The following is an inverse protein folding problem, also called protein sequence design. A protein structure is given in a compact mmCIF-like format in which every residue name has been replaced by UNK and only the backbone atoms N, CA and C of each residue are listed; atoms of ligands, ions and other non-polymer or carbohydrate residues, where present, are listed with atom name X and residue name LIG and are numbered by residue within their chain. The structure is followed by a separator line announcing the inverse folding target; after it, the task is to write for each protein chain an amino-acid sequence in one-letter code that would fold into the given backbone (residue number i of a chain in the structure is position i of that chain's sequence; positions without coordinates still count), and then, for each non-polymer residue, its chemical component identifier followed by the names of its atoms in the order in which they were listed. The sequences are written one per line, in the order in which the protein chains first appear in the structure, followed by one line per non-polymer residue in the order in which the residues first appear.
data_IF_784829153655
#
_entry.id   IF_784829153655
#
_cell.length_a   1.000
_cell.length_b   1.000
_cell.length_c   1.000
_cell.angle_alpha   90.00
_cell.angle_beta   90.00
_cell.angle_gamma   90.00
#
_symmetry.space_group_name_H-M   'P 1'
#
loop_
_entity.id
_entity.type
_entity.pdbx_description
1 polymer ?
#
# COMPACT_ATOMS: atom_id res chain seq x y z
N UNK A 1 40.79 5.17 -23.49
CA UNK A 1 41.05 4.49 -21.89
C UNK A 1 39.09 4.59 -21.58
N UNK A 2 39.33 2.81 -21.11
CA UNK A 2 38.07 2.55 -20.29
C UNK A 2 38.11 2.53 -19.42
N UNK A 3 36.96 3.41 -18.28
CA UNK A 3 36.74 3.54 -17.37
C UNK A 3 36.96 2.03 -16.58
N UNK A 4 37.96 1.31 -15.91
CA UNK A 4 38.35 0.39 -15.26
C UNK A 4 36.96 0.74 -14.09
N UNK A 5 36.28 -0.17 -13.46
CA UNK A 5 35.00 -0.52 -12.51
C UNK A 5 33.91 -0.88 -13.33
N UNK A 6 33.80 -0.98 -14.56
CA UNK A 6 31.93 -1.43 -14.84
C UNK A 6 31.52 -2.87 -15.09
N UNK A 7 31.15 -3.46 -13.69
CA UNK A 7 30.67 -5.02 -13.41
C UNK A 7 30.12 -5.19 -14.67
N UNK A 8 29.20 -4.71 -15.12
CA UNK A 8 28.39 -5.12 -16.73
C UNK A 8 29.57 -5.52 -17.81
N UNK A 9 30.57 -4.65 -17.95
CA UNK A 9 31.54 -4.79 -18.84
C UNK A 9 32.39 -6.01 -18.70
N UNK A 10 32.42 -6.54 -17.13
CA UNK A 10 33.45 -7.51 -16.51
C UNK A 10 32.63 -9.18 -16.64
N UNK A 11 31.45 -8.53 -16.66
CA UNK A 11 30.64 -9.63 -16.53
C UNK A 11 30.44 -10.67 -18.14
N UNK A 12 30.29 -9.34 -18.90
CA UNK A 12 30.82 -9.64 -20.62
C UNK A 12 31.35 -10.41 -20.97
N UNK A 13 32.45 -9.58 -20.65
CA UNK A 13 34.00 -10.23 -20.86
C UNK A 13 34.22 -11.33 -20.72
N UNK A 14 33.54 -11.98 -19.38
CA UNK A 14 33.37 -13.34 -18.76
C UNK A 14 32.62 -13.99 -19.89
N UNK A 15 32.20 -13.44 -20.48
CA UNK A 15 31.06 -14.96 -21.38
C UNK A 15 29.66 -14.99 -20.57
N UNK A 16 29.03 -14.04 -19.54
CA UNK A 16 28.00 -13.91 -18.79
C UNK A 16 27.20 -13.25 -20.00
N UNK A 17 26.41 -13.72 -20.88
CA UNK A 17 24.66 -12.73 -21.62
C UNK A 17 23.98 -12.76 -20.18
N UNK A 18 24.50 -11.44 -20.25
CA UNK A 18 23.13 -11.35 -19.43
C UNK A 18 21.84 -11.66 -20.52
N UNK A 19 20.67 -12.53 -20.24
CA UNK A 19 19.52 -12.67 -21.39
C UNK A 19 19.64 -11.81 -22.08
N UNK A 20 19.15 -11.44 -23.03
CA UNK A 20 19.19 -10.47 -24.22
C UNK A 20 17.95 -9.84 -23.68
N UNK A 21 17.42 -8.98 -23.12
CA UNK A 21 16.20 -8.24 -23.02
C UNK A 21 15.87 -8.24 -24.57
N UNK A 22 15.32 -9.48 -24.49
CA UNK A 22 13.95 -9.01 -25.99
C UNK A 22 13.45 -7.65 -25.60
N UNK A 23 13.83 -6.74 -26.83
CA UNK A 23 13.27 -5.45 -26.50
C UNK A 23 11.29 -5.70 -26.45
N UNK A 24 10.81 -5.90 -25.13
CA UNK A 24 9.45 -5.84 -25.17
C UNK A 24 9.10 -4.52 -26.02
N UNK A 25 8.34 -4.52 -27.11
CA UNK A 25 8.43 -3.35 -27.35
C UNK A 25 7.67 -2.34 -26.24
N UNK A 26 7.28 -1.07 -27.17
CA UNK A 26 6.83 -0.39 -26.37
C UNK A 26 5.17 -0.43 -26.20
N UNK A 27 4.85 -1.91 -25.50
CA UNK A 27 3.92 -2.21 -25.20
C UNK A 27 3.50 -1.42 -23.90
N UNK A 28 2.38 -0.60 -23.65
CA UNK A 28 1.83 0.29 -23.18
C UNK A 28 1.93 -0.10 -21.38
N UNK A 29 3.21 0.46 -20.67
CA UNK A 29 3.14 -0.17 -19.08
C UNK A 29 1.74 0.51 -18.80
N UNK A 30 0.89 -0.63 -18.34
CA UNK A 30 -0.14 -0.21 -17.41
C UNK A 30 0.40 0.47 -16.22
N UNK A 31 0.08 1.43 -16.20
CA UNK A 31 0.49 2.51 -15.23
C UNK A 31 -1.02 2.28 -14.14
N UNK A 32 -0.84 1.08 -13.43
CA UNK A 32 -1.79 0.90 -12.62
C UNK A 32 -1.38 1.88 -11.25
N UNK A 33 -2.62 2.89 -11.63
CA UNK A 33 -2.64 3.78 -10.94
C UNK A 33 -3.59 3.76 -9.60
N UNK A 34 -2.62 4.16 -8.33
CA UNK A 34 -3.48 3.63 -6.89
C UNK A 34 -2.69 4.58 -6.26
N UNK A 35 -3.19 4.84 -5.01
CA UNK A 35 -2.24 5.63 -4.27
C UNK A 35 -3.09 4.91 -2.90
N UNK A 36 -1.72 4.49 -1.89
CA UNK A 36 -2.45 4.18 -0.82
C UNK A 36 -1.42 4.28 0.48
N UNK A 37 -1.78 4.66 1.61
CA UNK A 37 -0.76 5.17 2.81
C UNK A 37 -1.26 4.89 3.38
N UNK A 38 -0.38 4.65 5.01
CA UNK A 38 -0.67 3.88 6.43
C UNK A 38 0.25 4.51 7.27
N UNK A 39 -0.23 4.99 8.47
CA UNK A 39 0.17 5.65 9.38
C UNK A 39 0.39 5.05 10.86
N UNK A 40 0.73 5.12 11.39
CA UNK A 40 0.07 4.85 13.13
C UNK A 40 -0.44 6.13 13.50
N UNK A 41 -1.28 6.25 14.51
CA UNK A 41 -2.05 6.88 15.53
C UNK A 41 -2.26 6.19 16.86
N UNK A 42 -2.59 7.18 17.85
CA UNK A 42 -2.62 6.63 19.14
C UNK A 42 -3.17 4.92 19.57
N UNK A 43 -4.09 4.60 19.16
CA UNK A 43 -4.38 3.23 19.34
C UNK A 43 -4.08 2.20 18.41
N UNK A 44 -3.64 2.66 17.36
CA UNK A 44 -3.05 1.27 16.41
C UNK A 44 -2.64 2.07 14.87
N UNK A 45 -3.09 1.10 13.94
CA UNK A 45 -2.32 1.77 12.52
C UNK A 45 -3.69 2.17 12.00
N UNK A 46 -3.81 3.24 11.22
CA UNK A 46 -4.93 3.82 9.80
C UNK A 46 -4.14 3.21 8.60
N UNK A 47 -5.00 2.50 7.71
CA UNK A 47 -4.26 2.07 6.31
C UNK A 47 -5.63 2.94 5.58
N UNK A 48 -5.18 3.66 4.42
CA UNK A 48 -6.24 3.88 3.30
C UNK A 48 -6.12 4.39 2.34
N UNK A 49 -6.64 3.64 1.03
CA UNK A 49 -6.83 4.05 -0.08
C UNK A 49 -7.37 4.47 -0.78
N UNK A 50 -7.31 5.12 -2.03
CA UNK A 50 -8.63 5.12 -2.70
C UNK A 50 -8.95 4.47 -3.90
N UNK A 51 -10.01 5.10 -4.43
CA UNK A 51 -11.37 3.69 -5.04
C UNK A 51 -10.77 3.30 -6.45
N UNK A 52 -10.15 4.81 -7.02
CA UNK A 52 -9.59 4.63 -8.57
C UNK A 52 -9.30 3.26 -9.40
N UNK A 53 -9.48 2.67 -10.32
CA UNK A 53 -8.91 1.80 -10.70
C UNK A 53 -8.46 2.22 -12.56
N UNK A 54 -7.71 2.60 -12.94
CA UNK A 54 -7.02 3.09 -14.42
C UNK A 54 -6.19 2.31 -15.51
N UNK A 55 -6.95 2.41 -16.74
CA UNK A 55 -6.05 1.62 -17.59
C UNK A 55 -5.63 2.82 -18.89
N UNK A 56 -4.10 3.33 -18.36
CA UNK A 56 -3.72 4.44 -19.05
C UNK A 56 -4.62 5.84 -18.46
N UNK A 57 -4.75 6.56 -19.43
CA UNK A 57 -5.61 7.66 -18.85
C UNK A 57 -7.46 7.16 -19.16
N UNK A 58 -7.44 6.55 -18.63
CA UNK A 58 -9.07 6.15 -18.83
C UNK A 58 -9.19 5.71 -17.38
N UNK A 59 -10.33 5.76 -16.56
CA UNK A 59 -10.95 5.51 -15.30
C UNK A 59 -11.76 4.09 -15.93
N UNK A 60 -11.38 2.89 -15.51
CA UNK A 60 -12.37 1.72 -16.16
C UNK A 60 -13.37 1.84 -14.46
N UNK A 61 -13.00 1.71 -13.42
CA UNK A 61 -13.72 1.47 -12.31
C UNK A 61 -13.03 2.66 -11.07
N UNK A 62 -14.45 3.01 -9.83
CA UNK A 62 -14.45 4.00 -9.09
C UNK A 62 -14.76 3.43 -7.36
N UNK A 63 -14.69 1.82 -7.80
CA UNK A 63 -14.97 1.01 -6.50
C UNK A 63 -14.10 0.09 -6.23
N UNK A 64 -13.07 0.15 -6.40
CA UNK A 64 -11.58 -0.44 -5.82
C UNK A 64 -11.58 -0.43 -4.56
N UNK A 65 -11.67 -1.69 -4.11
CA UNK A 65 -10.76 -1.80 -2.23
C UNK A 65 -9.13 -2.50 -2.33
N UNK A 66 -8.66 -1.20 -2.24
CA UNK A 66 -7.34 -1.05 -2.51
C UNK A 66 -6.33 -1.68 -1.16
N UNK A 67 -7.35 -1.65 0.44
CA UNK A 67 -6.88 -2.43 1.56
C UNK A 67 -7.74 -3.29 1.67
N UNK A 68 -7.01 -4.73 1.63
CA UNK A 68 -7.37 -5.87 1.90
C UNK A 68 -7.06 -6.66 3.19
N UNK A 69 -8.34 -6.95 3.38
CA UNK A 69 -7.73 -7.68 5.16
C UNK A 69 -7.16 -9.62 4.62
N UNK A 70 -6.40 -9.33 5.20
CA UNK A 70 -5.77 -10.69 5.51
C UNK A 70 -6.20 -11.77 6.51
N UNK A 71 -5.79 -11.49 7.84
CA UNK A 71 -6.81 -11.98 9.00
C UNK A 71 -7.19 -11.04 9.73
N UNK A 72 -7.64 -11.38 10.99
CA UNK A 72 -8.42 -10.60 11.64
C UNK A 72 -7.09 -9.20 12.44
N UNK A 73 -5.99 -9.40 12.10
CA UNK A 73 -5.43 -8.04 12.46
C UNK A 73 -4.32 -7.42 12.15
N UNK A 74 -4.21 -8.27 10.67
CA UNK A 74 -3.32 -7.30 9.10
C UNK A 74 -4.52 -7.38 7.96
N UNK A 75 -3.48 -6.37 7.32
CA UNK A 75 -4.39 -5.73 6.36
C UNK A 75 -3.12 -5.78 5.05
N UNK A 76 -3.25 -5.76 3.87
CA UNK A 76 -2.24 -5.66 2.64
C UNK A 76 -2.96 -4.50 1.88
N UNK A 77 -2.32 -3.37 1.67
CA UNK A 77 -2.88 -2.54 0.74
C UNK A 77 -2.12 -2.92 -0.49
N UNK A 78 -2.38 -2.51 -1.64
CA UNK A 78 -2.05 -3.04 -2.56
C UNK A 78 -1.87 -1.46 -3.49
N UNK A 79 -0.81 -1.32 -4.45
CA UNK A 79 -0.20 -0.56 -5.36
C UNK A 79 -0.10 -1.21 -6.48
N UNK A 80 -0.34 -1.29 -8.08
CA UNK A 80 0.45 -1.79 -8.80
C UNK A 80 -0.61 -3.10 -9.79
N UNK A 81 -0.13 -4.05 -10.02
CA UNK A 81 -1.31 -4.84 -11.09
C UNK A 81 -2.55 -5.68 -10.30
N UNK A 82 -3.92 -5.04 -10.05
CA UNK A 82 -4.69 -5.17 -9.13
C UNK A 82 -4.96 -7.30 -9.14
N UNK A 83 -4.91 -7.65 -10.21
CA UNK A 83 -4.98 -9.19 -10.64
C UNK A 83 -4.30 -9.89 -10.11
N UNK A 84 -2.54 -9.19 -10.44
CA UNK A 84 -1.65 -10.12 -9.29
C UNK A 84 -1.70 -10.11 -7.82
N UNK A 85 -1.76 -8.68 -7.25
CA UNK A 85 -2.31 -8.42 -6.19
C UNK A 85 -3.65 -8.93 -5.04
N UNK A 86 -4.62 -9.15 -6.03
CA UNK A 86 -5.70 -10.06 -5.34
C UNK A 86 -5.40 -11.17 -5.43
N UNK A 87 -4.41 -12.08 -6.12
CA UNK A 87 -3.96 -13.19 -6.51
C UNK A 87 -3.65 -13.64 -5.10
N UNK A 88 -2.32 -12.68 -4.68
CA UNK A 88 -1.40 -12.88 -3.78
C UNK A 88 -1.99 -12.67 -2.11
N UNK A 89 -3.33 -11.83 -2.16
CA UNK A 89 -4.10 -11.92 -0.66
C UNK A 89 -4.98 -12.80 -0.78
N UNK A 90 -5.42 -13.54 -1.64
CA UNK A 90 -5.71 -14.66 -1.83
C UNK A 90 -5.08 -16.40 -1.04
N UNK A 91 -3.53 -15.82 -1.42
CA UNK A 91 -3.30 -17.33 -1.36
C UNK A 91 -2.96 -16.89 0.27
N UNK A 92 -2.32 -15.58 0.55
CA UNK A 92 -2.07 -15.09 2.12
C UNK A 92 -3.37 -15.78 3.28
N UNK A 93 -4.34 -15.46 2.52
CA UNK A 93 -5.93 -15.56 3.38
C UNK A 93 -5.73 -16.83 3.75
N UNK A 94 -5.38 -18.16 2.60
CA UNK A 94 -5.97 -19.15 2.72
C UNK A 94 -4.89 -20.01 3.53
N UNK A 95 -3.51 -18.98 3.22
CA UNK A 95 -2.38 -20.15 4.24
C UNK A 95 -2.61 -19.92 5.54
N UNK A 96 -2.65 -18.12 5.96
CA UNK A 96 -3.22 -18.31 7.23
C UNK A 96 -4.14 -18.42 7.92
N UNK A 97 -5.33 -19.07 7.21
CA UNK A 97 -6.78 -19.94 7.87
C UNK A 97 -5.84 -21.31 8.00
N UNK A 98 -5.28 -21.82 7.02
CA UNK A 98 -5.01 -23.46 7.00
C UNK A 98 -4.11 -23.18 8.12
N UNK A 99 -2.74 -22.23 8.21
CA UNK A 99 -2.07 -22.59 9.45
C UNK A 99 -2.81 -22.78 10.49
N UNK A 100 -3.38 -21.57 11.11
CA UNK A 100 -3.93 -21.54 11.96
C UNK A 100 -5.40 -22.87 12.39
N UNK A 101 -5.56 -22.77 11.83
CA UNK A 101 -6.59 -24.64 11.93
C UNK A 101 -5.54 -25.90 12.10
N UNK A 102 -4.05 -25.91 11.39
CA UNK A 102 -3.33 -27.08 11.35
C UNK A 102 -2.54 -27.26 12.97
N UNK A 103 -2.00 -25.88 13.28
CA UNK A 103 -1.69 -25.56 14.23
C UNK A 103 -2.13 -25.12 15.94
N UNK A 104 -3.46 -25.19 15.73
CA UNK A 104 -4.54 -24.27 16.35
C UNK A 104 -3.77 -23.12 16.99
N UNK A 105 -2.80 -22.51 16.57
CA UNK A 105 -2.62 -20.55 17.26
C UNK A 105 -2.05 -20.16 16.07
N UNK A 106 -2.55 -18.76 15.68
CA UNK A 106 -2.19 -17.55 14.80
C UNK A 106 -0.72 -17.78 14.19
N UNK A 107 -0.24 -17.57 13.15
CA UNK A 107 0.91 -17.32 12.47
C UNK A 107 1.84 -15.84 12.97
N UNK A 108 2.84 -16.19 13.58
CA UNK A 108 3.81 -15.08 14.35
C UNK A 108 3.85 -13.93 12.97
N UNK A 109 3.69 -12.75 13.11
CA UNK A 109 3.83 -11.26 12.71
C UNK A 109 5.02 -11.83 11.59
N UNK A 110 6.10 -12.03 12.40
CA UNK A 110 7.49 -12.69 11.01
C UNK A 110 7.13 -13.37 10.14
N UNK A 111 6.34 -14.47 10.74
CA UNK A 111 5.93 -15.66 9.37
C UNK A 111 4.93 -15.04 8.73
N UNK A 112 4.02 -13.98 8.97
CA UNK A 112 3.07 -12.84 7.83
C UNK A 112 4.06 -12.58 6.94
N UNK A 113 5.28 -11.68 7.37
CA UNK A 113 5.58 -10.84 6.56
C UNK A 113 6.87 -11.75 5.40
N UNK A 114 7.22 -12.83 5.82
CA UNK A 114 8.04 -13.94 5.20
C UNK A 114 6.91 -14.22 4.03
N UNK A 115 5.94 -14.14 4.66
CA UNK A 115 4.80 -15.10 3.30
C UNK A 115 4.82 -14.11 2.57
N UNK A 116 4.34 -12.95 2.57
CA UNK A 116 4.29 -11.46 1.79
C UNK A 116 5.76 -11.90 1.25
N UNK A 117 7.12 -11.66 1.48
CA UNK A 117 8.03 -11.48 1.45
C UNK A 117 7.93 -12.57 -0.39
N UNK A 118 7.68 -13.94 0.56
CA UNK A 118 8.04 -14.92 -0.74
C UNK A 118 7.43 -14.87 -1.91
N UNK A 119 5.79 -14.83 -2.04
CA UNK A 119 4.79 -14.33 -2.88
C UNK A 119 5.56 -13.03 -3.95
N UNK A 120 6.22 -12.21 -3.28
CA UNK A 120 6.82 -11.08 -4.17
C UNK A 120 7.83 -11.59 -4.82
N UNK A 121 8.74 -12.69 -4.42
CA UNK A 121 9.86 -13.07 -5.13
C UNK A 121 9.60 -14.28 -5.97
N UNK A 122 8.41 -14.97 -5.70
CA UNK A 122 7.72 -15.74 -6.61
C UNK A 122 7.05 -14.87 -8.02
N UNK A 123 6.63 -13.85 -7.50
CA UNK A 123 6.17 -12.94 -8.94
C UNK A 123 7.26 -11.82 -9.54
N UNK A 124 8.81 -12.09 -9.04
CA UNK A 124 9.72 -11.40 -9.83
C UNK A 124 9.71 -11.87 -11.09
N UNK A 125 9.63 -12.78 -11.64
CA UNK A 125 9.78 -13.25 -13.61
C UNK A 125 8.80 -12.34 -14.15
N UNK A 126 7.46 -12.27 -13.47
CA UNK A 126 6.06 -11.33 -13.95
C UNK A 126 6.18 -9.91 -14.05
N UNK A 127 6.83 -9.22 -12.64
CA UNK A 127 7.22 -7.92 -12.29
C UNK A 127 8.52 -7.44 -12.96
N UNK A 128 9.05 -7.77 -13.40
CA UNK A 128 10.13 -7.84 -14.40
C UNK A 128 9.83 -7.43 -15.93
N UNK A 129 8.66 -8.61 -16.32
CA UNK A 129 8.31 -8.40 -17.48
C UNK A 129 7.17 -7.25 -17.56
N UNK A 130 6.77 -6.67 -16.57
CA UNK A 130 5.61 -5.32 -16.90
C UNK A 130 4.64 -5.43 -16.32
N UNK A 131 4.23 -7.31 -15.98
CA UNK A 131 2.70 -7.86 -16.46
C UNK A 131 1.72 -7.93 -14.87
N UNK A 132 3.04 -7.88 -14.03
CA UNK A 132 2.55 -8.54 -12.33
C UNK A 132 3.09 -7.47 -11.41
N UNK A 133 3.90 -6.46 -11.41
CA UNK A 133 4.42 -5.65 -10.70
C UNK A 133 3.49 -5.38 -9.24
N UNK A 134 3.74 -5.15 -8.13
CA UNK A 134 2.78 -5.21 -7.03
C UNK A 134 4.00 -4.17 -6.30
N UNK A 135 3.65 -3.41 -5.16
CA UNK A 135 4.46 -3.01 -4.08
C UNK A 135 3.70 -2.55 -3.29
N UNK A 136 3.37 -3.63 -2.46
CA UNK A 136 2.35 -3.94 -1.29
C UNK A 136 2.95 -3.00 0.06
N UNK A 137 2.00 -2.41 0.96
CA UNK A 137 2.23 -2.04 2.46
C UNK A 137 1.25 -3.13 3.12
N UNK A 138 2.53 -4.07 3.79
CA UNK A 138 1.51 -4.12 5.17
C UNK A 138 1.34 -3.63 6.39
N UNK A 139 0.20 -3.94 6.95
CA UNK A 139 0.18 -2.98 8.31
C UNK A 139 -0.96 -4.37 9.17
N UNK A 140 -0.40 -4.37 10.35
CA UNK A 140 -0.96 -5.31 11.23
C UNK A 140 -0.21 -4.64 13.11
N UNK A 141 -1.39 -4.86 13.66
CA UNK A 141 -0.94 -5.58 15.09
C UNK A 141 -0.62 -6.79 15.32
N UNK A 142 0.68 -6.69 15.92
CA UNK A 142 1.35 -7.80 16.64
C UNK A 142 1.03 -7.27 18.33
N UNK A 143 0.01 -8.73 17.96
CA UNK A 143 -0.46 -9.16 19.11
C UNK A 143 0.53 -10.03 20.15
N UNK A 144 1.69 -10.39 19.90
CA UNK A 144 2.92 -10.51 21.21
C UNK A 144 3.64 -9.35 21.52
N UNK A 145 3.72 -8.70 21.24
CA UNK A 145 4.57 -7.16 21.25
C UNK A 145 3.89 -6.16 21.83
N UNK A 146 2.45 -6.35 21.65
CA UNK A 146 0.83 -5.31 21.65
C UNK A 146 1.28 -4.11 21.13
N UNK A 147 1.83 -4.19 20.02
CA UNK A 147 2.07 -2.63 19.07
C UNK A 147 1.65 -2.90 17.75
N UNK A 148 1.29 -1.78 16.96
CA UNK A 148 0.75 -1.35 15.76
C UNK A 148 2.28 -1.51 14.84
N UNK A 149 2.73 -2.48 13.62
CA UNK A 149 3.49 -2.46 12.85
C UNK A 149 3.09 -2.12 11.52
N UNK A 150 4.05 -0.98 10.52
CA UNK A 150 3.84 -0.99 8.74
C UNK A 150 5.19 -1.54 8.48
N UNK A 151 4.45 -2.57 7.20
CA UNK A 151 5.93 -2.39 6.57
C UNK A 151 5.35 -2.42 5.35
N UNK A 152 6.34 -1.83 4.17
CA UNK A 152 6.55 -1.81 2.77
C UNK A 152 7.37 -2.44 2.10
N UNK A 153 7.06 -3.55 0.76
CA UNK A 153 8.21 -4.20 0.04
C UNK A 153 8.34 -3.28 -1.38
N UNK A 154 9.79 -3.44 -1.69
CA UNK A 154 9.67 -3.62 -3.10
C UNK A 154 9.34 -4.02 -3.87
N UNK A 155 9.33 -3.92 -4.91
CA UNK A 155 9.05 -5.21 -6.61
C UNK A 155 9.64 -6.35 -5.93
N UNK A 156 10.83 -6.35 -5.71
CA UNK A 156 11.37 -7.98 -5.45
C UNK A 156 11.44 -8.56 -4.08
N UNK A 157 10.55 -7.93 -3.38
CA UNK A 157 9.79 -8.57 -2.44
C UNK A 157 10.97 -8.56 -0.70
N UNK A 158 12.06 -7.22 -1.22
CA UNK A 158 12.55 -7.19 0.21
C UNK A 158 11.73 -6.32 0.99
N UNK A 159 11.67 -6.68 1.96
CA UNK A 159 10.97 -6.13 3.23
C UNK A 159 11.31 -4.82 4.01
N UNK A 160 10.95 -4.12 4.12
CA UNK A 160 11.22 -2.63 5.52
C UNK A 160 10.61 -2.19 6.18
N UNK A 161 10.33 -1.99 7.78
CA UNK A 161 9.62 -1.77 8.44
C UNK A 161 9.83 -0.19 8.35
N UNK A 162 8.26 0.63 8.44
CA UNK A 162 8.63 2.17 8.47
C UNK A 162 8.03 2.24 10.29
N UNK A 163 8.81 3.12 10.65
CA UNK A 163 8.98 3.66 11.59
C UNK A 163 7.32 4.22 11.68
N UNK A 164 6.79 5.26 11.31
CA UNK A 164 5.57 5.98 11.62
C UNK A 164 4.86 5.94 10.73
N UNK A 165 5.19 5.38 9.62
CA UNK A 165 4.32 5.92 7.90
C UNK A 165 4.92 5.08 6.92
N UNK A 166 3.94 4.81 5.87
CA UNK A 166 4.30 4.30 4.68
C UNK A 166 3.11 4.54 3.28
N UNK A 167 4.16 4.77 2.49
CA UNK A 167 2.71 5.34 1.63
C UNK A 167 3.49 4.36 -0.22
N UNK A 168 2.50 4.31 -1.20
CA UNK A 168 2.89 3.31 -2.33
C UNK A 168 1.95 3.81 -3.23
N UNK A 169 2.14 3.98 -4.54
CA UNK A 169 1.24 4.16 -5.83
C UNK A 169 1.73 5.86 -6.44
N UNK A 170 1.20 6.14 -7.37
CA UNK A 170 1.61 7.34 -8.12
C UNK A 170 1.32 8.93 -7.55
N UNK A 171 0.19 8.73 -6.30
CA UNK A 171 0.35 9.96 -5.61
C UNK A 171 1.39 9.85 -4.07
N UNK A 172 1.48 8.60 -3.85
CA UNK A 172 2.81 8.46 -3.34
C UNK A 172 3.58 9.76 -2.63
N UNK A 173 4.83 10.24 -3.68
CA UNK A 173 5.40 11.44 -3.57
C UNK A 173 4.32 12.64 -2.64
N UNK A 174 3.01 13.29 -3.07
CA UNK A 174 2.60 14.05 -2.81
C UNK A 174 2.15 13.61 -1.20
N UNK A 175 1.97 12.72 -0.79
CA UNK A 175 1.35 12.28 0.33
C UNK A 175 2.26 11.89 1.54
N UNK A 176 3.85 11.49 0.73
CA UNK A 176 5.13 11.35 1.54
C UNK A 176 5.31 12.67 2.25
N UNK A 177 5.68 13.94 1.09
CA UNK A 177 5.85 15.26 1.60
C UNK A 177 4.84 15.89 2.44
N UNK A 178 3.75 15.61 2.86
CA UNK A 178 2.98 16.02 3.38
C UNK A 178 2.95 15.45 5.13
N UNK A 179 2.86 13.74 5.29
CA UNK A 179 3.59 13.10 5.86
C UNK A 179 4.55 13.47 6.76
N UNK A 180 5.55 13.55 6.10
CA UNK A 180 7.09 13.80 6.51
C UNK A 180 6.67 15.77 7.46
N UNK A 181 6.38 16.12 6.65
CA UNK A 181 5.92 17.74 7.33
C UNK A 181 5.27 17.54 8.63
N UNK A 182 4.00 16.79 8.45
CA UNK A 182 3.09 16.68 9.87
C UNK A 182 3.97 16.38 10.89
N UNK A 183 4.84 15.15 10.76
CA UNK A 183 5.32 14.36 11.50
C UNK A 183 6.38 14.85 12.12
N UNK A 184 6.92 16.00 11.26
CA UNK A 184 8.29 16.07 11.87
C UNK A 184 8.02 17.91 12.87
N UNK A 185 7.25 18.44 11.81
CA UNK A 185 6.73 20.00 12.50
C UNK A 185 5.27 20.49 12.40
N UNK A 186 4.67 19.53 12.80
CA UNK A 186 3.30 19.51 13.51
C UNK A 186 3.26 19.84 14.20
N UNK A 187 1.79 19.71 14.95
CA UNK A 187 1.50 20.41 16.49
C UNK A 187 1.81 18.63 17.54
N UNK A 188 1.56 17.84 17.10
CA UNK A 188 1.86 16.50 17.78
C UNK A 188 2.47 15.28 16.43
N UNK A 189 3.00 13.83 16.62
CA UNK A 189 3.32 13.60 16.34
C UNK A 189 2.13 12.89 15.59
N UNK A 190 2.62 11.94 14.50
CA UNK A 190 1.24 11.23 14.01
C UNK A 190 0.48 10.39 14.83
N UNK A 191 1.71 9.12 15.54
CA UNK A 191 1.03 8.60 16.77
C UNK A 191 0.73 9.02 17.89
N UNK A 192 0.15 10.06 18.13
CA UNK A 192 -0.50 10.91 18.78
C UNK A 192 -1.68 11.40 18.71
N UNK A 193 -2.14 11.02 16.94
CA UNK A 193 -3.64 11.58 16.97
C UNK A 193 -4.20 10.23 17.40
N UNK A 194 -5.80 10.96 17.56
CA UNK A 194 -6.95 10.36 18.36
C UNK A 194 -7.43 9.69 16.87
N UNK A 195 -8.32 9.20 16.79
CA UNK A 195 -8.79 7.92 15.97
C UNK A 195 -10.04 8.98 14.47
N UNK A 196 -10.59 10.38 15.39
CA UNK A 196 -11.57 11.04 14.11
C UNK A 196 -9.91 11.82 13.71
N UNK A 197 -9.36 12.22 14.29
CA UNK A 197 -8.25 13.16 13.78
C UNK A 197 -7.34 12.39 12.45
N UNK A 198 -7.20 10.73 13.47
CA UNK A 198 -6.14 10.13 11.63
C UNK A 198 -7.38 9.70 10.52
N UNK A 199 -8.44 10.01 10.68
CA UNK A 199 -9.44 9.39 9.96
C UNK A 199 -9.28 10.81 8.88
N UNK A 200 -9.59 12.11 9.68
CA UNK A 200 -9.71 13.23 9.06
C UNK A 200 -8.15 13.71 8.18
N UNK A 201 -7.31 13.16 8.72
CA UNK A 201 -5.84 13.31 8.26
C UNK A 201 -5.99 12.57 6.49
N UNK A 202 -6.28 11.45 6.91
CA UNK A 202 -6.07 10.29 6.25
C UNK A 202 -7.22 10.59 4.56
N UNK A 203 -8.48 11.37 4.74
CA UNK A 203 -9.27 12.13 4.15
C UNK A 203 -8.25 13.39 2.93
N UNK A 204 -7.60 14.28 4.03
CA UNK A 204 -7.14 15.81 3.52
C UNK A 204 -5.80 14.70 2.74
N UNK A 205 -5.25 13.70 3.07
CA UNK A 205 -3.74 13.67 2.01
C UNK A 205 -4.46 12.63 0.78
N UNK A 206 -5.02 12.21 0.70
CA UNK A 206 -6.10 11.16 -0.68
C UNK A 206 -6.51 12.37 -1.34
N UNK A 207 -7.12 13.31 -0.45
CA UNK A 207 -7.92 14.90 -1.53
C UNK A 207 -6.95 15.53 -1.52
N UNK A 208 -5.65 16.03 -1.19
CA UNK A 208 -4.15 16.70 -1.47
C UNK A 208 -3.76 15.91 -2.84
N UNK A 209 -4.11 14.48 -2.44
CA UNK A 209 -3.13 13.51 -3.34
C UNK A 209 -4.06 13.88 -4.97
N UNK A 210 -5.25 13.96 -5.04
CA UNK A 210 -6.02 13.63 -6.20
C UNK A 210 -5.96 14.67 -6.71
N UNK A 211 -5.75 15.91 -6.22
CA UNK A 211 -5.16 16.85 -6.91
C UNK A 211 -4.36 17.16 -7.99
N UNK A 212 -3.38 16.65 -7.61
CA UNK A 212 -1.78 16.24 -8.49
C UNK A 212 -1.74 15.36 -8.98
N UNK A 213 -2.15 14.24 -8.88
CA UNK A 213 -2.43 12.58 -9.47
C UNK A 213 -3.66 12.11 -10.07
N UNK A 214 -3.86 12.62 -11.54
CA UNK A 214 -5.36 12.26 -11.87
C UNK A 214 -6.02 10.95 -11.79
N UNK A 215 -4.72 9.77 -11.48
CA UNK A 215 -4.53 8.39 -11.14
C UNK A 215 -5.32 8.05 -9.73
N UNK A 216 -5.16 9.08 -9.04
CA UNK A 216 -5.38 8.99 -7.66
C UNK A 216 -6.95 9.71 -7.72
N UNK A 217 -7.78 8.43 -7.19
CA UNK A 217 -9.55 8.63 -7.08
C UNK A 217 -10.05 9.88 -5.75
N UNK A 218 -10.00 10.66 -6.31
CA UNK A 218 -11.06 11.81 -5.16
C UNK A 218 -12.10 11.45 -4.24
N UNK A 219 -12.69 12.05 -3.60
CA UNK A 219 -14.08 11.78 -2.83
C UNK A 219 -14.78 12.32 -3.73
N UNK A 220 -16.01 11.52 -4.05
CA UNK A 220 -17.33 12.02 -4.88
C UNK A 220 -18.21 11.54 -4.15
N UNK A 221 -18.61 12.97 -4.04
CA UNK A 221 -19.92 13.68 -2.79
C UNK A 221 -21.36 13.22 -3.40
N UNK A 222 -21.67 13.35 -5.40
CA UNK A 222 -22.49 13.13 -5.22
C UNK A 222 -23.00 11.21 -5.22
N UNK A 223 -21.97 10.62 -5.56
CA UNK A 223 -22.31 9.18 -5.76
C UNK A 223 -21.87 8.91 -3.83
N UNK A 224 -21.48 9.46 -2.93
CA UNK A 224 -21.16 9.58 -2.05
C UNK A 224 -20.07 8.52 -1.44
N UNK A 225 -19.62 8.28 -1.90
CA UNK A 225 -18.28 7.20 -2.45
C UNK A 225 -16.71 8.26 -2.12
N UNK A 226 -16.18 7.64 -0.53
CA UNK A 226 -14.98 8.06 0.09
C UNK A 226 -14.17 7.11 0.11
N UNK A 227 -12.78 7.12 0.21
CA UNK A 227 -11.67 6.35 0.49
C UNK A 227 -11.99 5.18 1.36
N UNK A 228 -11.60 3.84 0.82
CA UNK A 228 -11.04 3.06 1.98
C UNK A 228 -10.47 3.57 3.01
N UNK A 229 -10.73 3.18 4.18
CA UNK A 229 -9.97 3.77 5.61
C UNK A 229 -10.59 2.28 6.50
N UNK A 230 -9.63 1.82 7.04
CA UNK A 230 -9.30 0.56 7.63
C UNK A 230 -8.36 0.91 8.74
N UNK A 231 -9.07 0.53 10.34
CA UNK A 231 -8.46 0.87 11.46
C UNK A 231 -7.55 -0.64 11.81
N UNK A 232 -6.35 -0.58 12.46
CA UNK A 232 -6.27 -2.07 12.75
C UNK A 232 -5.56 -1.66 14.33
N UNK A 233 -6.40 -2.10 15.21
CA UNK A 233 -5.89 -2.24 16.97
C UNK A 233 -5.38 -3.78 17.74
N UNK A 234 -5.29 -3.84 18.88
CA UNK A 234 -5.41 -5.12 19.45
C UNK A 234 -6.87 -5.77 19.50
N UNK A 235 -8.53 -4.65 19.16
CA UNK A 235 -9.14 -5.71 18.67
C UNK A 235 -9.37 -6.12 17.37
N UNK A 236 -8.80 -5.61 16.41
CA UNK A 236 -9.20 -5.94 15.33
C UNK A 236 -9.37 -5.32 13.90
N UNK A 237 -9.11 -5.77 13.17
CA UNK A 237 -9.42 -5.16 11.68
C UNK A 237 -10.58 -4.35 11.88
N UNK A 238 -10.79 -3.20 11.51
CA UNK A 238 -12.06 -2.18 11.21
C UNK A 238 -12.26 -1.33 10.17
N UNK A 239 -13.44 -1.53 9.19
CA UNK A 239 -13.26 -1.13 8.00
C UNK A 239 -14.37 -0.01 8.69
N UNK A 240 -14.04 1.41 8.52
CA UNK A 240 -14.41 2.78 8.48
C UNK A 240 -15.78 2.87 7.53
N UNK A 241 -16.58 2.46 8.04
CA UNK A 241 -17.95 3.41 6.87
C UNK A 241 -18.50 4.54 6.28
N UNK A 242 -18.69 4.48 4.85
CA UNK A 242 -18.69 5.81 4.39
C UNK A 242 -19.47 6.81 5.48
N UNK A 243 -21.00 6.42 6.00
CA UNK A 243 -21.60 7.04 6.92
C UNK A 243 -20.81 7.99 7.47
N UNK A 244 -19.64 7.17 8.31
CA UNK A 244 -18.93 7.99 9.09
C UNK A 244 -18.10 8.92 8.33
N UNK A 245 -17.66 8.33 7.55
CA UNK A 245 -16.62 9.80 6.84
C UNK A 245 -17.27 10.59 6.01
N UNK A 246 -18.62 11.02 5.79
CA UNK A 246 -19.27 11.65 5.37
C UNK A 246 -19.03 13.19 6.27
N UNK A 247 -19.91 13.22 7.39
CA UNK A 247 -20.12 14.42 7.80
C UNK A 247 -18.07 14.92 8.28
N UNK A 248 -17.27 13.83 8.78
CA UNK A 248 -16.35 14.14 8.78
C UNK A 248 -15.36 15.13 7.56
N UNK A 249 -15.35 14.30 6.38
CA UNK A 249 -15.23 14.82 5.30
C UNK A 249 -15.59 16.62 4.94
N UNK A 250 -17.56 16.38 5.15
CA UNK A 250 -18.10 17.75 5.02
C UNK A 250 -17.50 19.16 6.04
N UNK A 251 -17.06 18.46 7.46
CA UNK A 251 -17.02 19.90 8.11
C UNK A 251 -15.68 20.10 8.14
N UNK A 252 -14.62 19.34 8.08
CA UNK A 252 -13.67 18.97 8.26
C UNK A 252 -12.55 19.31 6.94
N UNK A 253 -12.83 18.80 6.04
CA UNK A 253 -11.93 18.44 4.56
C UNK A 253 -12.08 19.63 3.89
N UNK A 254 -13.68 19.42 3.88
CA UNK A 254 -13.99 20.36 2.37
C UNK A 254 -14.13 22.04 3.29
N UNK A 255 -13.26 23.19 2.65
CA UNK A 255 -13.30 24.45 2.69
C UNK A 255 -14.13 24.85 1.79
N UNK A 256 -15.10 25.56 2.51
CA UNK A 256 -16.10 26.26 1.36
C UNK A 256 -15.27 27.98 1.55
N UNK A 257 -15.22 27.82 0.27
CA UNK A 257 -14.51 29.51 -0.45
C UNK A 257 -16.00 30.21 -0.41
#
# INVERSE_FOLDING_TARGET
MGMQGDFFQLLKEQGYTLGASTAVGTGHVLTNATTILAFKYRDGVLVAGDRRATAGNMVMYDRTDKVLEIDRHSVLAIAGVPATAYEMVRVLDHSFKYYRRTQLQELSFDGKLRAVSKLLKDNVPAALAGTGAVVPVFAGYDMEQGSAKIYFYDILGAEFEAVEYAVSGSGSPTIRGILHYLNTWGEQPLSALLEEQAMVQALRLLTSSAEFDSATGGVNREASLYPVIKLITGAGVQTVPDATMKPLYESQVVRYV
#
